data_IF_518514987505
#
_entry.id   IF_518514987505
#
_cell.length_a   1.000
_cell.length_b   1.000
_cell.length_c   1.000
_cell.angle_alpha   90.00
_cell.angle_beta   90.00
_cell.angle_gamma   90.00
#
_symmetry.space_group_name_H-M   'P 1'
#
loop_
_entity.id
_entity.type
_entity.pdbx_description
1 polymer ?
#
# COMPACT_ATOMS: atom_id res chain seq x y z
N UNK A 1 -48.57 23.24 -12.32
CA UNK A 1 -47.54 22.78 -10.68
C UNK A 1 -46.97 21.62 -11.37
N UNK A 2 -46.67 20.46 -11.86
CA UNK A 2 -46.02 19.53 -12.25
C UNK A 2 -44.53 19.96 -12.85
N UNK A 3 -44.30 20.86 -13.05
CA UNK A 3 -43.13 21.39 -13.64
C UNK A 3 -42.16 21.96 -12.47
N UNK A 4 -42.93 22.46 -11.20
CA UNK A 4 -41.90 22.85 -10.26
C UNK A 4 -41.73 21.48 -9.58
N UNK A 5 -42.27 20.61 -9.60
CA UNK A 5 -42.01 19.24 -8.54
C UNK A 5 -41.00 19.12 -9.34
N UNK A 6 -40.74 18.56 -10.61
CA UNK A 6 -39.89 17.88 -11.50
C UNK A 6 -38.57 18.33 -11.60
N UNK A 7 -38.72 19.31 -11.82
CA UNK A 7 -37.49 20.52 -11.38
C UNK A 7 -37.14 20.42 -10.15
N UNK A 8 -37.51 20.09 -9.14
CA UNK A 8 -37.10 19.68 -7.44
C UNK A 8 -36.50 18.64 -7.07
N UNK A 9 -36.83 17.87 -8.11
CA UNK A 9 -36.59 16.58 -8.26
C UNK A 9 -35.31 16.26 -8.66
N UNK A 10 -35.06 16.89 -10.11
CA UNK A 10 -33.61 16.89 -10.57
C UNK A 10 -32.79 17.42 -9.66
N UNK A 11 -32.94 18.82 -9.17
CA UNK A 11 -32.20 19.25 -8.48
C UNK A 11 -31.55 18.45 -7.39
N UNK A 12 -32.82 18.06 -6.42
CA UNK A 12 -32.27 17.03 -5.53
C UNK A 12 -31.54 16.00 -5.55
N UNK A 13 -31.92 15.09 -6.97
CA UNK A 13 -30.27 14.04 -7.92
C UNK A 13 -29.41 14.42 -8.02
N UNK A 14 -29.03 16.07 -8.46
CA UNK A 14 -27.75 16.58 -8.55
C UNK A 14 -26.84 17.14 -7.55
N UNK A 15 -27.76 17.48 -6.42
CA UNK A 15 -27.18 17.77 -5.11
C UNK A 15 -26.70 16.53 -4.57
N UNK A 16 -27.47 15.35 -4.17
CA UNK A 16 -26.83 13.72 -4.00
C UNK A 16 -25.41 13.35 -4.92
N UNK A 17 -25.52 13.52 -6.21
CA UNK A 17 -24.52 13.50 -6.76
C UNK A 17 -22.73 14.13 -6.65
N UNK A 18 -23.13 15.14 -6.65
CA UNK A 18 -22.57 16.02 -5.37
C UNK A 18 -21.82 15.75 -4.81
N UNK A 19 -22.51 15.86 -3.42
CA UNK A 19 -22.17 15.01 -2.53
C UNK A 19 -21.49 13.50 -1.93
N UNK A 20 -22.02 12.75 -3.15
CA UNK A 20 -21.24 11.57 -3.19
C UNK A 20 -19.86 11.59 -3.73
N UNK A 21 -19.98 12.55 -4.40
CA UNK A 21 -18.46 13.16 -5.34
C UNK A 21 -17.29 14.02 -4.49
N UNK A 22 -17.66 14.51 -3.50
CA UNK A 22 -17.29 15.42 -2.43
C UNK A 22 -16.62 13.95 -1.50
N UNK A 23 -17.94 13.17 -1.21
CA UNK A 23 -17.31 12.11 0.00
C UNK A 23 -15.86 11.47 -0.65
N UNK A 24 -16.10 11.05 -2.02
CA UNK A 24 -15.01 10.09 -2.99
C UNK A 24 -13.90 10.57 -2.89
N UNK A 25 -13.69 12.10 -2.96
CA UNK A 25 -12.85 13.27 -3.49
C UNK A 25 -12.20 13.24 -2.11
N UNK A 26 -12.80 13.82 -1.00
CA UNK A 26 -12.68 14.14 0.21
C UNK A 26 -11.84 12.54 1.19
N UNK A 27 -12.09 11.27 0.94
CA UNK A 27 -12.19 10.04 1.78
C UNK A 27 -10.49 10.17 0.73
N UNK A 28 -10.36 10.59 -0.66
CA UNK A 28 -9.26 10.10 -1.19
C UNK A 28 -8.05 11.14 -0.46
N UNK A 29 -7.92 12.50 -0.39
CA UNK A 29 -7.63 13.53 -0.12
C UNK A 29 -7.01 13.58 1.29
N UNK A 30 -7.92 13.21 2.22
CA UNK A 30 -7.69 12.88 3.42
C UNK A 30 -6.71 11.70 3.82
N UNK A 31 -6.87 10.50 3.10
CA UNK A 31 -5.86 9.22 3.34
C UNK A 31 -4.77 9.92 2.05
N UNK A 32 -4.34 10.67 1.58
CA UNK A 32 -3.36 11.13 0.98
C UNK A 32 -2.89 12.26 1.93
N UNK A 33 -3.05 12.87 2.41
CA UNK A 33 -2.78 13.95 3.72
C UNK A 33 -2.35 13.34 4.71
N UNK A 34 -2.99 12.45 5.38
CA UNK A 34 -2.91 11.89 6.52
C UNK A 34 -1.35 10.65 6.40
N UNK A 35 -1.81 9.95 5.76
CA UNK A 35 -0.89 8.36 5.73
C UNK A 35 0.09 8.61 3.97
N UNK A 36 -0.37 9.55 3.38
CA UNK A 36 0.28 9.25 1.95
C UNK A 36 1.96 9.71 2.07
N UNK A 37 2.41 10.94 3.16
CA UNK A 37 3.66 11.39 3.51
C UNK A 37 4.02 11.29 4.61
N UNK A 38 3.77 9.64 4.92
CA UNK A 38 4.73 9.40 6.70
C UNK A 38 6.82 9.26 6.09
N UNK A 39 6.66 9.51 4.57
CA UNK A 39 8.21 10.06 4.21
C UNK A 39 8.72 7.79 4.47
N UNK A 40 10.00 7.90 4.44
CA UNK A 40 10.96 6.62 4.68
C UNK A 40 10.94 6.58 6.08
N UNK A 41 9.98 5.42 6.72
CA UNK A 41 10.30 5.60 8.22
C UNK A 41 11.95 5.53 8.39
N UNK A 42 12.59 6.09 9.58
CA UNK A 42 13.74 6.37 10.46
C UNK A 42 14.57 4.43 10.62
N UNK A 43 14.44 3.89 9.81
CA UNK A 43 14.76 2.72 9.90
C UNK A 43 16.07 2.61 9.87
N UNK A 44 17.25 2.08 10.61
CA UNK A 44 18.48 2.01 10.87
C UNK A 44 18.52 0.78 8.97
N UNK A 45 19.02 1.00 8.20
CA UNK A 45 18.96 -0.03 7.47
C UNK A 45 20.72 -0.36 7.24
N UNK A 46 21.18 -0.39 8.30
CA UNK A 46 22.57 -0.66 8.37
C UNK A 46 23.10 -1.52 7.74
N UNK A 47 24.32 -2.12 7.21
CA UNK A 47 24.69 -3.13 6.65
C UNK A 47 24.48 -4.21 7.46
N UNK A 48 23.86 -4.63 7.71
CA UNK A 48 23.64 -6.17 8.69
C UNK A 48 24.83 -6.80 7.87
N UNK A 49 25.75 -7.10 8.38
CA UNK A 49 26.48 -8.21 7.63
C UNK A 49 26.10 -9.67 7.80
N UNK A 50 26.20 -10.28 6.68
CA UNK A 50 25.60 -11.33 6.00
C UNK A 50 26.50 -12.23 7.27
N UNK A 51 25.64 -12.59 8.33
CA UNK A 51 25.85 -13.62 9.30
C UNK A 51 25.41 -14.45 8.64
N UNK A 52 25.95 -15.82 8.60
CA UNK A 52 25.22 -17.66 8.45
C UNK A 52 24.63 -17.34 9.41
N UNK A 53 23.20 -18.07 8.85
CA UNK A 53 22.13 -18.24 10.12
C UNK A 53 22.58 -19.36 10.89
N UNK A 54 23.68 -18.49 12.37
CA UNK A 54 23.68 -18.83 13.35
C UNK A 54 22.87 -19.08 14.20
N UNK A 55 21.43 -19.78 13.85
CA UNK A 55 20.24 -20.55 14.73
C UNK A 55 20.64 -21.80 15.29
N UNK A 56 20.40 -21.71 16.36
CA UNK A 56 20.93 -23.21 17.55
C UNK A 56 19.86 -23.95 16.78
N UNK A 57 19.15 -23.58 15.90
CA UNK A 57 18.06 -24.80 14.93
C UNK A 57 18.00 -24.73 13.80
N UNK A 58 19.61 -24.01 13.29
CA UNK A 58 19.68 -23.89 11.71
C UNK A 58 20.12 -25.40 11.34
N UNK A 59 19.38 -26.04 10.80
CA UNK A 59 19.49 -27.12 10.32
C UNK A 59 20.23 -27.19 8.79
N UNK A 60 21.16 -26.72 8.34
CA UNK A 60 21.40 -26.55 6.83
C UNK A 60 22.66 -27.24 6.33
N UNK A 61 22.58 -27.89 5.57
CA UNK A 61 23.88 -28.57 5.12
C UNK A 61 24.39 -27.22 4.64
N UNK A 62 26.11 -26.81 4.60
CA UNK A 62 26.71 -26.09 4.44
C UNK A 62 26.43 -25.91 2.54
N UNK A 63 25.71 -25.07 1.86
CA UNK A 63 25.75 -25.34 0.28
C UNK A 63 27.50 -25.41 -0.12
N UNK A 64 28.21 -25.93 -1.11
CA UNK A 64 29.48 -25.86 -1.71
C UNK A 64 29.46 -24.71 -2.29
N UNK A 65 28.27 -23.72 -2.77
CA UNK A 65 28.25 -22.24 -3.65
C UNK A 65 27.30 -21.51 -2.84
N UNK A 66 27.63 -20.09 -3.14
CA UNK A 66 26.89 -19.01 -2.46
C UNK A 66 25.21 -19.25 -3.20
N UNK A 67 24.09 -18.83 -2.42
CA UNK A 67 23.06 -18.76 -2.99
C UNK A 67 22.03 -18.44 -4.17
N UNK A 68 23.05 -16.92 -4.42
CA UNK A 68 22.72 -16.31 -5.53
C UNK A 68 23.63 -16.92 -6.92
N UNK A 69 24.22 -17.91 -6.76
CA UNK A 69 24.85 -18.72 -7.78
C UNK A 69 23.89 -19.46 -8.80
N UNK A 70 23.34 -19.01 -9.88
CA UNK A 70 21.89 -20.05 -10.32
C UNK A 70 23.15 -20.82 -11.25
N UNK A 71 22.64 -22.43 -11.11
CA UNK A 71 23.77 -23.02 -11.74
C UNK A 71 24.34 -24.46 -11.26
N UNK A 72 25.72 -24.20 -10.96
CA UNK A 72 26.85 -25.80 -10.53
C UNK A 72 26.64 -25.55 -9.13
N UNK A 73 26.31 -26.14 -8.41
CA UNK A 73 25.55 -26.18 -7.09
C UNK A 73 24.89 -25.21 -6.14
N UNK A 74 23.76 -25.13 -6.49
CA UNK A 74 22.55 -25.17 -6.02
C UNK A 74 21.46 -25.15 -6.80
N UNK A 75 20.52 -26.24 -6.30
CA UNK A 75 19.64 -26.75 -6.70
C UNK A 75 18.71 -25.81 -7.97
#
# INVERSE_FOLDING_TARGET
MENQTERNGVFKTFLLIAAMVILILGKGFLAYYLIGDLGTPPWDFRPVKDVPAESPYAIYDPLPNPQHIQGVGGN
#
